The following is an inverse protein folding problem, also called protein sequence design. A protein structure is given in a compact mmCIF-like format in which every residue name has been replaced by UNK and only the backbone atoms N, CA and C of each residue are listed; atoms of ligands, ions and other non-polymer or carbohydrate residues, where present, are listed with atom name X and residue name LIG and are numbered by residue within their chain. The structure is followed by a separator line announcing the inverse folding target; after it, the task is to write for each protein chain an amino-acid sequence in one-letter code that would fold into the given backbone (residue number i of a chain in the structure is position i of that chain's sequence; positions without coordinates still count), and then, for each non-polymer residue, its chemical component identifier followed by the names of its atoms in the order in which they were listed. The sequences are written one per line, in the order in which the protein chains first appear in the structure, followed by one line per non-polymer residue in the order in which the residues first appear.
data_IF_509176093730
#
_entry.id   IF_509176093730
#
_cell.length_a   1.000
_cell.length_b   1.000
_cell.length_c   1.000
_cell.angle_alpha   90.00
_cell.angle_beta   90.00
_cell.angle_gamma   90.00
#
_symmetry.space_group_name_H-M   'P 1'
#
loop_
_entity.id
_entity.type
_entity.pdbx_description
1 polymer ?
#
# COMPACT_ATOMS: atom_id res chain seq x y z
N UNK A 1 13.80 18.88 3.88
CA UNK A 1 12.89 19.57 2.52
C UNK A 1 12.77 20.79 2.25
N UNK A 2 13.14 21.71 1.35
CA UNK A 2 13.14 23.53 1.12
C UNK A 2 11.52 23.99 1.03
N UNK A 3 11.15 24.57 1.39
CA UNK A 3 9.45 25.50 0.78
C UNK A 3 9.22 24.85 -0.05
N UNK A 4 10.17 25.26 -1.11
CA UNK A 4 9.80 25.25 -2.89
C UNK A 4 9.31 23.49 -3.14
N UNK A 5 9.97 22.72 -2.52
CA UNK A 5 9.60 21.13 -2.70
C UNK A 5 8.44 20.64 -1.83
N UNK A 6 8.17 21.74 -0.78
CA UNK A 6 6.94 21.07 0.28
C UNK A 6 5.87 21.63 -0.42
N UNK A 7 5.67 22.64 -1.54
CA UNK A 7 4.11 23.42 -2.25
C UNK A 7 4.37 22.53 -3.59
N UNK A 8 5.16 22.34 -4.20
CA UNK A 8 5.27 20.94 -5.41
C UNK A 8 4.99 19.84 -4.69
N UNK A 9 5.49 19.18 -3.62
CA UNK A 9 4.66 17.95 -3.16
C UNK A 9 3.34 18.27 -2.92
N UNK A 10 2.35 19.44 -1.99
CA UNK A 10 1.40 19.71 -1.87
C UNK A 10 0.60 19.81 -3.02
N UNK A 11 0.89 19.97 -3.96
CA UNK A 11 0.11 20.46 -5.59
C UNK A 11 0.60 18.81 -6.42
N UNK A 12 1.52 18.27 -6.62
CA UNK A 12 1.19 17.26 -7.18
C UNK A 12 0.73 15.53 -6.58
N UNK A 13 1.19 15.40 -5.31
CA UNK A 13 0.57 14.64 -4.25
C UNK A 13 -1.12 14.20 -5.28
N UNK A 14 -1.76 15.39 -4.63
CA UNK A 14 -3.31 15.17 -5.18
C UNK A 14 -3.66 14.96 -6.78
N UNK A 15 -2.63 15.77 -7.39
CA UNK A 15 -2.46 15.65 -9.03
C UNK A 15 -2.28 13.78 -9.30
N UNK A 16 -1.47 13.54 -8.81
CA UNK A 16 -1.15 12.13 -9.07
C UNK A 16 -2.03 11.07 -7.90
N UNK A 17 -2.88 11.34 -7.52
CA UNK A 17 -3.63 10.52 -6.47
C UNK A 17 -5.48 10.81 -7.83
N UNK A 18 -5.31 11.69 -7.83
CA UNK A 18 -6.71 12.10 -8.99
C UNK A 18 -6.79 11.19 -10.65
N UNK A 19 -5.34 11.55 -11.24
CA UNK A 19 -4.90 10.97 -12.32
C UNK A 19 -5.03 8.93 -12.03
N UNK A 20 -4.26 8.79 -10.98
CA UNK A 20 -4.82 7.18 -10.43
C UNK A 20 -5.99 6.80 -10.62
N UNK A 21 -6.84 7.51 -9.86
CA UNK A 21 -8.12 7.68 -9.89
C UNK A 21 -9.33 7.48 -11.45
N UNK A 22 -8.48 8.36 -12.42
CA UNK A 22 -8.95 8.31 -13.62
C UNK A 22 -8.67 6.99 -14.28
N UNK A 23 -7.19 6.86 -14.17
CA UNK A 23 -7.15 5.96 -14.76
C UNK A 23 -7.03 4.61 -14.42
N UNK A 24 -8.10 4.28 -12.97
CA UNK A 24 -7.60 2.78 -12.32
C UNK A 24 -8.50 1.55 -13.09
N UNK A 25 -9.83 2.27 -13.98
CA UNK A 25 -9.88 0.79 -15.13
C UNK A 25 -9.18 0.29 -16.23
N UNK A 26 -8.23 1.21 -16.58
CA UNK A 26 -6.87 0.97 -17.14
C UNK A 26 -6.03 -0.04 -16.30
N UNK A 27 -5.46 0.65 -15.15
CA UNK A 27 -4.93 -0.25 -14.09
C UNK A 27 -5.21 -1.74 -13.49
N UNK A 28 -6.13 -1.37 -13.99
CA UNK A 28 -6.83 -2.96 -13.35
C UNK A 28 -7.32 -3.65 -14.36
N UNK A 29 -7.50 -3.14 -15.54
CA UNK A 29 -8.16 -4.16 -16.76
C UNK A 29 -5.88 -4.52 -17.36
N UNK A 30 -4.63 -3.63 -17.08
CA UNK A 30 -3.25 -3.90 -17.23
C UNK A 30 -2.69 -5.34 -16.42
N UNK A 31 -3.27 -5.10 -15.04
CA UNK A 31 -3.31 -6.37 -14.35
C UNK A 31 -3.56 -7.34 -14.39
N UNK A 32 -4.59 -7.46 -15.63
CA UNK A 32 -4.97 -8.93 -16.09
C UNK A 32 -3.76 -9.64 -17.24
N UNK A 33 -3.18 -8.77 -17.83
CA UNK A 33 -2.49 -8.85 -18.70
C UNK A 33 -0.69 -10.10 -17.60
N UNK A 34 -0.90 -9.57 -16.35
CA UNK A 34 0.14 -10.51 -15.34
C UNK A 34 -0.08 -12.02 -15.62
N UNK A 35 1.21 -12.85 -15.77
CA UNK A 35 0.88 -14.29 -15.72
C UNK A 35 0.68 -14.78 -14.64
N UNK A 36 0.11 -15.88 -14.91
CA UNK A 36 -0.55 -16.63 -13.46
C UNK A 36 0.43 -16.53 -12.85
N UNK A 37 0.55 -16.72 -11.23
CA UNK A 37 1.31 -16.80 -10.15
C UNK A 37 2.01 -17.92 -10.55
N UNK A 38 3.52 -18.05 -10.80
CA UNK A 38 4.47 -19.70 -10.61
C UNK A 38 4.22 -20.22 -9.45
N UNK A 39 4.32 -19.25 -8.30
CA UNK A 39 4.65 -19.75 -6.66
C UNK A 39 3.29 -20.68 -6.79
N UNK A 40 2.21 -19.70 -6.36
CA UNK A 40 1.74 -20.26 -6.22
C UNK A 40 1.14 -21.87 -6.97
N UNK A 41 1.16 -21.78 -8.46
CA UNK A 41 0.80 -22.95 -9.26
C UNK A 41 1.79 -23.98 -8.62
N UNK A 42 3.13 -23.94 -8.30
CA UNK A 42 4.11 -25.24 -7.70
C UNK A 42 3.86 -24.85 -6.15
N UNK A 43 3.38 -24.40 -5.69
CA UNK A 43 3.44 -24.66 -3.87
C UNK A 43 2.31 -24.62 -3.12
N UNK A 44 0.72 -24.22 -4.04
CA UNK A 44 -0.33 -23.72 -3.30
C UNK A 44 0.17 -22.59 -2.25
N UNK A 45 1.13 -21.91 -2.16
CA UNK A 45 1.30 -20.27 -1.61
C UNK A 45 0.91 -19.54 -2.32
N UNK A 46 0.44 -18.26 -1.37
CA UNK A 46 0.00 -17.10 -2.17
C UNK A 46 1.51 -16.20 -2.22
N UNK A 47 2.06 -15.77 -3.03
CA UNK A 47 2.93 -14.97 -3.05
C UNK A 47 2.32 -13.19 -2.21
N UNK A 48 3.65 -12.57 -1.94
CA UNK A 48 3.67 -11.02 -1.26
C UNK A 48 3.37 -10.40 -2.91
N UNK A 49 3.73 -10.91 -3.80
CA UNK A 49 3.20 -9.85 -4.80
C UNK A 49 2.44 -9.94 -5.86
N UNK A 50 1.38 -11.33 -5.93
CA UNK A 50 0.09 -11.38 -6.21
C UNK A 50 -0.80 -10.83 -5.35
N UNK A 51 -0.76 -10.87 -4.03
CA UNK A 51 -1.32 -10.81 -2.64
C UNK A 51 -1.38 -8.70 -3.07
N UNK A 52 -0.53 -8.03 -3.52
CA UNK A 52 -0.17 -6.64 -3.25
C UNK A 52 -0.94 -6.21 -5.11
N UNK A 53 -1.13 -6.94 -6.11
CA UNK A 53 -1.77 -6.92 -7.10
C UNK A 53 -3.46 -7.00 -6.83
N UNK A 54 -3.40 -7.67 -6.38
CA UNK A 54 -4.99 -8.04 -5.72
C UNK A 54 -5.66 -6.84 -4.49
N UNK A 55 -4.63 -6.50 -4.01
CA UNK A 55 -4.90 -5.56 -2.86
C UNK A 55 -5.16 -3.83 -3.20
N UNK A 56 -4.40 -3.38 -4.42
CA UNK A 56 -4.01 -2.28 -5.23
C UNK A 56 -5.38 -2.46 -5.91
N UNK A 57 -5.91 -3.23 -6.87
CA UNK A 57 -7.35 -3.33 -7.44
C UNK A 57 -8.49 -3.21 -6.14
N UNK A 58 -8.62 -4.21 -5.25
CA UNK A 58 -9.42 -3.76 -3.87
C UNK A 58 -9.63 -2.29 -3.61
N UNK A 59 -8.64 -1.84 -3.26
CA UNK A 59 -8.52 -0.47 -2.73
C UNK A 59 -8.90 0.73 -3.91
N UNK A 60 -8.10 0.13 -5.39
CA UNK A 60 -9.11 1.19 -6.52
C UNK A 60 -10.64 0.95 -6.54
N UNK A 61 -11.18 0.25 -6.09
CA UNK A 61 -12.55 -0.24 -5.76
C UNK A 61 -13.14 0.54 -4.77
N UNK A 62 -12.59 0.66 -3.98
CA UNK A 62 -13.20 1.10 -2.24
C UNK A 62 -13.50 0.20 -1.54
N UNK A 63 -12.76 -1.71 -2.04
CA UNK A 63 -12.87 -2.36 -0.65
C UNK A 63 -11.75 -2.28 -0.13
N UNK A 64 -11.82 -1.15 1.22
CA UNK A 64 -10.58 -1.91 1.75
C UNK A 64 -10.06 -3.41 2.58
N UNK A 65 -11.81 -3.38 2.94
CA UNK A 65 -11.31 -5.02 3.94
C UNK A 65 -10.87 -6.09 2.73
N UNK A 66 -10.88 -5.79 1.69
CA UNK A 66 -10.56 -6.79 0.70
C UNK A 66 -9.16 -6.52 0.46
N UNK A 67 -8.87 -5.54 0.35
CA UNK A 67 -7.46 -5.20 0.14
C UNK A 67 -6.37 -5.68 1.39
N UNK A 68 -6.95 -5.10 2.52
CA UNK A 68 -6.16 -5.77 3.82
C UNK A 68 -6.29 -7.30 3.93
N UNK A 69 -7.55 -8.04 3.32
CA UNK A 69 -7.34 -9.53 3.39
C UNK A 69 -6.51 -10.63 2.28
N UNK A 70 -6.36 -9.39 1.38
CA UNK A 70 -5.18 -9.67 0.04
C UNK A 70 -3.91 -9.47 0.19
N UNK A 71 -3.66 -8.05 0.94
CA UNK A 71 -1.97 -7.59 1.44
C UNK A 71 -2.33 -6.58 2.11
N UNK A 72 -2.03 -6.44 3.56
CA UNK A 72 -1.88 -5.06 4.18
C UNK A 72 -1.02 -4.08 3.96
N UNK A 73 -0.08 -4.59 3.15
CA UNK A 73 1.16 -4.10 2.56
C UNK A 73 0.60 -2.61 1.69
N UNK A 74 0.09 -2.82 1.02
CA UNK A 74 -0.81 -2.18 0.24
C UNK A 74 -1.62 -0.82 0.87
N UNK A 75 -2.76 -0.95 2.10
CA UNK A 75 -3.43 -0.47 2.72
C UNK A 75 -2.48 0.45 3.73
N UNK A 76 -1.49 -0.08 4.02
CA UNK A 76 -0.47 0.92 4.91
C UNK A 76 0.20 1.75 4.55
N UNK A 77 0.99 0.99 3.17
CA UNK A 77 1.74 1.84 2.06
C UNK A 77 0.97 3.51 2.08
N UNK A 78 -0.22 2.91 1.58
CA UNK A 78 -1.45 4.47 1.03
C UNK A 78 -1.09 5.25 2.49
N UNK A 79 -1.44 4.85 3.36
CA UNK A 79 -1.69 5.48 4.89
C UNK A 79 -0.13 6.13 5.00
N UNK A 80 0.86 5.30 4.93
CA UNK A 80 1.88 6.21 5.46
C UNK A 80 2.34 7.10 4.20
N UNK A 81 2.09 7.12 2.69
CA UNK A 81 1.98 8.22 2.09
C UNK A 81 0.93 9.31 2.26
N UNK A 82 0.13 9.42 3.03
CA UNK A 82 -1.07 10.09 3.32
C UNK A 82 -0.52 10.40 4.55
N UNK A 83 0.42 10.21 5.39
CA UNK A 83 0.80 10.89 6.95
C UNK A 83 1.96 11.63 6.83
N UNK A 84 2.58 11.06 5.31
CA UNK A 84 4.15 12.09 5.06
C UNK A 84 3.20 13.34 3.82
N UNK A 85 2.31 13.07 3.10
CA UNK A 85 1.88 14.48 2.34
C UNK A 85 1.39 15.23 3.70
N UNK A 86 0.78 14.93 4.65
CA UNK A 86 -0.29 15.52 5.94
C UNK A 86 1.31 16.40 6.76
N UNK A 87 2.54 15.63 6.76
CA UNK A 87 3.59 16.15 7.58
C UNK A 87 4.28 17.26 6.66
N UNK A 88 4.41 17.19 5.29
CA UNK A 88 4.85 17.96 4.36
C UNK A 88 4.01 18.96 4.22
N UNK A 89 2.94 19.28 4.11
CA UNK A 89 1.74 20.24 4.28
C UNK A 89 1.69 21.25 5.58
N UNK A 90 1.51 20.67 6.83
CA UNK A 90 1.49 20.57 8.07
C UNK A 90 2.84 21.84 8.07
N UNK A 91 4.23 21.13 7.63
CA UNK A 91 5.56 21.54 7.25
C UNK A 91 5.46 22.86 6.33
N UNK A 92 4.50 23.16 5.54
CA UNK A 92 5.24 24.44 5.11
C UNK A 92 4.78 25.84 5.85
N UNK A 93 3.94 25.33 7.27
CA UNK A 93 3.80 26.68 8.26
C UNK A 93 4.41 26.19 9.59
N UNK A 94 4.56 24.95 9.72
CA UNK A 94 5.16 24.39 11.21
C UNK A 94 6.33 23.15 10.67
N UNK A 95 7.31 23.33 10.68
CA UNK A 95 8.23 22.32 10.22
C UNK A 95 8.67 21.43 11.70
N UNK A 96 7.84 21.58 12.41
CA UNK A 96 8.38 21.05 13.78
C UNK A 96 7.39 19.40 14.00
N UNK A 97 6.87 19.26 13.33
CA UNK A 97 5.47 18.38 13.62
C UNK A 97 6.46 17.20 12.88
N UNK A 98 5.77 16.15 13.34
CA UNK A 98 6.38 14.71 12.73
C UNK A 98 5.23 13.83 13.47
N UNK A 99 4.31 13.56 11.89
CA UNK A 99 3.62 12.28 12.01
C UNK A 99 4.35 10.64 11.77
N UNK A 100 5.18 10.41 11.02
CA UNK A 100 5.65 9.17 10.70
C UNK A 100 6.73 8.76 11.88
N UNK A 101 7.00 7.65 12.46
CA UNK A 101 7.97 7.45 13.71
C UNK A 101 9.38 7.45 13.01
N UNK A 102 10.06 8.12 13.61
CA UNK A 102 11.85 8.31 13.40
C UNK A 102 12.24 7.09 13.86
N UNK A 103 11.62 6.09 15.02
CA UNK A 103 12.89 5.55 15.77
C UNK A 103 12.46 4.23 15.08
N UNK A 104 13.87 3.43 14.75
CA UNK A 104 13.91 2.34 13.89
C UNK A 104 13.41 1.25 14.07
N UNK A 105 13.35 0.77 15.58
CA UNK A 105 12.62 -0.36 16.22
C UNK A 105 11.17 -0.32 16.07
N UNK A 106 10.20 0.57 15.00
CA UNK A 106 8.62 0.77 14.96
C UNK A 106 8.86 0.11 13.79
N UNK A 107 9.97 0.25 12.94
CA UNK A 107 9.44 0.00 11.41
C UNK A 107 9.99 -1.73 11.61
N UNK A 108 11.28 -1.92 12.29
CA UNK A 108 11.51 -3.75 12.47
C UNK A 108 10.27 -4.19 13.66
N UNK A 109 9.46 -3.87 14.43
CA UNK A 109 8.40 -4.25 14.27
C UNK A 109 7.12 -4.65 13.62
N UNK A 110 6.99 -3.58 12.67
CA UNK A 110 6.10 -3.72 11.49
C UNK A 110 6.18 -5.21 10.89
N UNK A 111 7.29 -5.01 10.20
CA UNK A 111 7.96 -5.53 8.98
C UNK A 111 7.86 -7.21 10.01
N UNK A 112 8.32 -7.53 10.96
CA UNK A 112 8.33 -8.76 11.68
C UNK A 112 6.46 -8.82 11.32
N UNK A 113 5.76 -7.63 12.00
CA UNK A 113 4.19 -8.35 12.00
C UNK A 113 3.66 -8.90 10.59
N UNK A 114 4.48 -8.15 9.37
CA UNK A 114 4.23 -8.30 8.10
C UNK A 114 4.49 -9.86 8.02
N UNK A 115 5.77 -9.85 7.96
CA UNK A 115 6.24 -11.49 8.20
C UNK A 115 5.80 -12.57 8.46
N UNK A 116 4.47 -12.14 9.67
CA UNK A 116 4.09 -12.89 10.43
C UNK A 116 2.78 -13.14 9.73
N UNK A 117 1.94 -12.25 9.12
CA UNK A 117 0.95 -11.85 8.32
C UNK A 117 1.14 -12.85 7.27
N UNK A 118 2.24 -12.95 6.41
CA UNK A 118 2.52 -13.03 5.62
C UNK A 118 2.80 -15.26 5.31
N UNK A 119 2.92 -15.53 6.93
CA UNK A 119 3.35 -16.70 7.25
C UNK A 119 1.83 -17.27 7.57
N UNK A 120 0.88 -16.46 8.61
CA UNK A 120 -0.41 -17.04 9.24
C UNK A 120 -1.72 -17.00 8.00
N UNK A 121 -1.52 -16.09 6.86
CA UNK A 121 -2.41 -16.29 5.44
C UNK A 121 -2.51 -17.09 4.83
N UNK A 122 -1.20 -17.78 4.55
CA UNK A 122 -1.11 -19.12 4.20
C UNK A 122 -1.58 -20.62 4.43
N UNK A 123 -1.48 -20.32 6.34
CA UNK A 123 -2.31 -21.70 6.74
C UNK A 123 -3.36 -21.56 7.80
N UNK A 124 -3.90 -20.26 7.35
CA UNK A 124 -5.61 -19.76 8.21
C UNK A 124 -6.26 -19.39 6.86
N UNK A 125 -7.50 -20.49 6.86
CA UNK A 125 -8.49 -19.96 5.54
C UNK A 125 -9.26 -18.64 5.62
N UNK A 126 -9.13 -18.34 7.60
CA UNK A 126 -10.29 -16.74 7.49
C UNK A 126 -9.23 -15.76 6.75
N UNK A 127 -7.72 -15.64 6.73
CA UNK A 127 -6.84 -14.49 5.97
C UNK A 127 -6.07 -15.08 4.54
N UNK A 128 -7.16 -16.00 3.97
CA UNK A 128 -6.11 -16.63 2.94
C UNK A 128 -7.30 -15.47 1.92
N UNK A 129 -5.94 -15.34 0.92
CA UNK A 129 -6.69 -14.18 -0.03
C UNK A 129 -8.21 -14.91 -0.54
N UNK A 130 -9.04 -14.41 -0.75
CA UNK A 130 -10.64 -14.37 -1.54
C UNK A 130 -9.68 -14.52 -2.98
N UNK A 131 -10.13 -15.38 -3.83
CA UNK A 131 -10.13 -15.09 -5.20
C UNK A 131 -11.17 -14.41 -5.79
#
# INVERSE_FOLDING_TARGET
MSKRARIMTAVLFPCAAVLIYIFRNSLAAAARLLPECAIHRLTGVWCTGCGNTRSTIALLNGQLWRAVRCNPTIPFLVLLAFLFYAETVIGIWNDKVKLLPRKKWIWWTILALFLVFFILRNFMDILAPTA
#
